data_IF_797764844463
#
_entry.id   IF_797764844463
#
_cell.length_a   1.000
_cell.length_b   1.000
_cell.length_c   1.000
_cell.angle_alpha   90.00
_cell.angle_beta   90.00
_cell.angle_gamma   90.00
#
_symmetry.space_group_name_H-M   'P 1'
#
loop_
_entity.id
_entity.type
_entity.pdbx_description
1 polymer ?
#
# COMPACT_ATOMS: atom_id res chain seq x y z
N UNK A 1 21.35 43.30 18.39
CA UNK A 1 19.71 43.45 18.58
C UNK A 1 19.39 42.91 17.18
N UNK A 2 19.09 41.71 16.71
CA UNK A 2 18.77 40.96 15.40
C UNK A 2 17.54 41.30 15.22
N UNK A 3 16.97 41.76 13.93
CA UNK A 3 15.77 42.22 13.52
C UNK A 3 14.91 41.13 13.44
N UNK A 4 13.70 41.22 13.60
CA UNK A 4 12.90 40.16 13.20
C UNK A 4 12.88 40.48 11.49
N UNK A 5 12.86 39.27 11.09
CA UNK A 5 12.87 39.01 9.24
C UNK A 5 11.01 39.16 9.02
N UNK A 6 10.43 39.84 7.74
CA UNK A 6 9.58 40.47 7.73
C UNK A 6 8.85 38.95 7.25
N UNK A 7 7.79 39.20 8.21
CA UNK A 7 6.56 38.16 7.77
C UNK A 7 5.90 37.98 6.20
N UNK A 8 6.61 37.20 5.61
CA UNK A 8 6.43 37.19 4.20
C UNK A 8 4.77 36.96 4.29
N UNK A 9 3.76 37.91 4.11
CA UNK A 9 2.31 37.69 3.96
C UNK A 9 1.64 36.82 3.32
N UNK A 10 0.54 35.92 3.96
CA UNK A 10 0.40 34.84 3.15
C UNK A 10 -0.71 35.09 1.63
N UNK A 11 -0.49 36.47 1.41
CA UNK A 11 -0.92 36.70 -0.43
C UNK A 11 0.20 36.11 -0.99
N UNK A 12 1.62 35.94 -0.60
CA UNK A 12 2.43 35.81 -1.91
C UNK A 12 2.60 34.16 -1.86
N UNK A 13 2.30 33.58 -0.96
CA UNK A 13 2.23 32.17 -0.85
C UNK A 13 1.17 31.41 -1.57
N UNK A 14 0.01 32.30 -1.62
CA UNK A 14 -1.24 31.84 -2.52
C UNK A 14 -0.80 31.61 -4.27
N UNK A 15 -0.25 32.86 -4.43
CA UNK A 15 0.47 33.10 -5.93
C UNK A 15 1.01 31.37 -6.38
N UNK A 16 1.39 30.82 -5.83
CA UNK A 16 2.04 29.87 -6.22
C UNK A 16 1.47 28.48 -6.31
N UNK A 17 0.15 28.79 -6.44
CA UNK A 17 -0.93 27.52 -6.92
C UNK A 17 -2.04 28.37 -7.45
N UNK A 18 -2.12 27.48 -8.44
CA UNK A 18 -3.11 27.82 -9.42
C UNK A 18 -4.98 27.43 -8.99
N UNK A 19 -5.36 28.34 -8.46
CA UNK A 19 -6.39 28.42 -8.04
C UNK A 19 -7.58 29.02 -8.53
N UNK A 20 -7.55 28.94 -9.91
CA UNK A 20 -8.27 29.14 -11.05
C UNK A 20 -8.85 27.89 -11.84
N UNK A 21 -9.94 27.85 -12.20
CA UNK A 21 -10.72 26.48 -12.63
C UNK A 21 -9.95 26.30 -14.43
N UNK A 22 -9.33 25.08 -14.39
CA UNK A 22 -8.93 24.91 -15.33
C UNK A 22 -9.51 25.55 -17.09
N UNK A 23 -8.90 26.15 -18.27
CA UNK A 23 -10.02 26.29 -19.23
C UNK A 23 -9.99 24.97 -19.95
N UNK A 24 -10.26 24.23 -19.47
CA UNK A 24 -10.53 22.49 -20.27
C UNK A 24 -11.39 21.79 -19.27
N UNK A 25 -12.05 21.23 -19.83
CA UNK A 25 -13.50 20.14 -19.26
C UNK A 25 -12.27 19.12 -19.41
N UNK A 26 -12.43 17.56 -17.86
CA UNK A 26 -12.22 16.29 -18.05
C UNK A 26 -12.28 15.78 -19.55
N UNK A 27 -13.07 16.18 -20.18
CA UNK A 27 -13.63 14.81 -21.03
C UNK A 27 -12.78 15.98 -22.32
N UNK A 28 -12.27 17.15 -22.66
CA UNK A 28 -11.28 17.34 -23.53
C UNK A 28 -9.98 17.02 -23.71
N UNK A 29 -9.76 16.34 -22.27
CA UNK A 29 -8.40 15.77 -21.74
C UNK A 29 -8.19 14.65 -22.10
N UNK A 30 -9.23 13.95 -22.06
CA UNK A 30 -9.77 12.52 -22.41
C UNK A 30 -9.71 12.31 -24.38
N UNK A 31 -10.37 13.31 -24.83
CA UNK A 31 -9.90 13.67 -26.25
C UNK A 31 -8.90 13.69 -26.74
N UNK A 32 -8.26 14.18 -25.95
CA UNK A 32 -6.69 13.95 -26.45
C UNK A 32 -5.95 13.17 -26.23
N UNK A 33 -6.81 11.69 -25.49
CA UNK A 33 -5.38 11.23 -25.51
C UNK A 33 -6.11 9.93 -26.88
N UNK A 34 -4.96 9.43 -27.42
CA UNK A 34 -5.09 8.49 -28.64
C UNK A 34 -6.36 6.86 -27.95
N UNK A 35 -7.19 6.88 -29.00
CA UNK A 35 -8.40 5.95 -28.52
C UNK A 35 -7.47 4.60 -28.19
N UNK A 36 -6.55 4.30 -28.77
CA UNK A 36 -5.98 3.20 -27.92
C UNK A 36 -5.11 2.90 -26.94
N UNK A 37 -4.73 3.81 -26.25
CA UNK A 37 -4.50 4.15 -24.71
C UNK A 37 -5.93 3.38 -23.81
N UNK A 38 -6.82 3.44 -24.22
CA UNK A 38 -8.40 3.21 -23.61
C UNK A 38 -8.44 1.50 -23.54
N UNK A 39 -8.02 0.41 -24.63
CA UNK A 39 -7.85 -0.71 -24.57
C UNK A 39 -7.42 -1.75 -23.58
N UNK A 40 -7.66 -2.03 -22.97
CA UNK A 40 -7.28 -2.80 -21.70
C UNK A 40 -7.32 -4.41 -22.32
N UNK A 41 -6.36 -5.35 -22.29
CA UNK A 41 -5.97 -6.22 -22.91
C UNK A 41 -5.91 -7.75 -22.20
N UNK A 42 -6.85 -8.34 -21.45
CA UNK A 42 -6.66 -9.26 -21.02
C UNK A 42 -5.43 -10.19 -21.07
N UNK A 43 -5.11 -10.63 -22.17
CA UNK A 43 -4.40 -12.10 -22.43
C UNK A 43 -2.90 -11.05 -21.66
N UNK A 44 -2.80 -9.56 -22.13
CA UNK A 44 -1.35 -9.28 -21.38
C UNK A 44 -1.34 -8.53 -19.96
N UNK A 45 -2.08 -8.28 -19.67
CA UNK A 45 -2.82 -8.56 -18.42
C UNK A 45 -2.29 -9.37 -17.17
N UNK A 46 -2.81 -10.66 -18.00
CA UNK A 46 -2.38 -11.96 -17.23
C UNK A 46 -1.21 -12.39 -17.03
N UNK A 47 -0.56 -11.95 -18.36
CA UNK A 47 0.53 -12.22 -18.50
C UNK A 47 1.56 -11.83 -17.97
N UNK A 48 1.90 -10.80 -17.32
CA UNK A 48 2.57 -9.78 -16.33
C UNK A 48 2.28 -10.43 -14.93
N UNK A 49 1.25 -11.20 -14.55
CA UNK A 49 0.39 -11.38 -13.35
C UNK A 49 1.39 -13.04 -13.20
N UNK A 50 0.99 -13.47 -14.13
CA UNK A 50 1.52 -14.78 -14.51
C UNK A 50 3.29 -15.07 -13.96
N UNK A 51 3.79 -14.26 -14.88
CA UNK A 51 5.16 -14.01 -15.18
C UNK A 51 5.55 -13.96 -13.18
N UNK A 52 4.76 -12.91 -12.63
CA UNK A 52 5.14 -12.22 -11.09
C UNK A 52 5.10 -13.45 -9.98
N UNK A 53 4.09 -14.61 -10.96
CA UNK A 53 3.86 -15.97 -10.12
C UNK A 53 4.78 -16.74 -10.20
N UNK A 54 5.08 -16.82 -11.25
CA UNK A 54 6.26 -18.14 -11.57
C UNK A 54 7.68 -17.78 -10.96
N UNK A 55 7.59 -16.15 -11.34
CA UNK A 55 9.22 -15.85 -10.38
C UNK A 55 9.01 -16.19 -8.84
N UNK A 56 7.59 -16.04 -8.15
CA UNK A 56 7.87 -15.79 -6.79
C UNK A 56 7.65 -17.07 -6.33
N UNK A 57 7.34 -18.21 -7.45
CA UNK A 57 7.30 -19.15 -7.05
C UNK A 57 8.20 -20.02 -7.43
N UNK A 58 9.29 -19.59 -8.33
CA UNK A 58 10.53 -20.23 -8.42
C UNK A 58 11.32 -19.83 -7.09
N UNK A 59 11.44 -18.58 -7.07
CA UNK A 59 12.36 -17.89 -5.73
C UNK A 59 11.64 -18.73 -4.31
N UNK A 60 10.97 -19.28 -4.29
CA UNK A 60 10.32 -20.12 -2.64
C UNK A 60 10.86 -21.13 -3.24
N UNK A 61 11.05 -21.80 -4.30
CA UNK A 61 11.17 -23.13 -4.64
C UNK A 61 12.75 -23.15 -4.44
N UNK A 62 13.39 -22.53 -4.38
CA UNK A 62 14.63 -22.27 -4.57
C UNK A 62 15.34 -22.28 -2.95
N UNK A 63 14.54 -21.36 -2.75
CA UNK A 63 14.64 -21.01 -1.37
C UNK A 63 14.81 -22.11 -0.31
N UNK A 64 13.81 -23.13 -0.42
CA UNK A 64 13.50 -23.74 0.36
C UNK A 64 13.73 -25.37 0.13
N UNK A 65 14.25 -25.39 -1.04
CA UNK A 65 14.29 -26.92 -1.38
C UNK A 65 16.21 -26.73 -1.32
N UNK A 66 16.91 -25.45 -1.65
CA UNK A 66 18.39 -25.37 -1.80
C UNK A 66 18.69 -24.64 -0.98
N UNK A 67 18.70 -23.43 0.05
CA UNK A 67 19.69 -22.87 0.59
C UNK A 67 19.76 -23.71 1.76
N UNK A 68 19.59 -24.84 2.72
CA UNK A 68 19.58 -25.60 3.09
C UNK A 68 21.02 -26.35 2.83
N UNK A 69 21.46 -27.08 1.47
CA UNK A 69 22.08 -27.51 1.05
C UNK A 69 23.45 -26.76 0.93
N UNK A 70 23.57 -25.42 1.15
CA UNK A 70 24.42 -24.48 0.54
C UNK A 70 25.50 -24.39 1.73
N UNK A 71 27.06 -24.38 1.60
CA UNK A 71 28.07 -24.18 2.97
C UNK A 71 27.78 -23.26 3.32
N UNK A 72 27.99 -23.34 4.81
CA UNK A 72 28.44 -22.01 5.47
C UNK A 72 29.69 -21.32 5.09
N UNK A 73 29.65 -19.67 5.00
CA UNK A 73 28.20 -18.90 5.18
C UNK A 73 27.00 -18.63 3.93
N UNK A 74 27.07 -19.00 3.03
CA UNK A 74 26.25 -18.82 1.76
C UNK A 74 25.31 -18.90 2.22
N UNK A 75 24.73 -19.99 3.33
CA UNK A 75 23.48 -20.15 3.42
C UNK A 75 22.22 -19.01 4.33
N UNK A 76 23.40 -18.18 4.65
CA UNK A 76 22.80 -17.07 5.54
C UNK A 76 22.80 -15.60 4.61
N UNK A 77 23.92 -15.42 3.78
CA UNK A 77 23.91 -14.72 2.77
C UNK A 77 22.75 -15.11 1.66
N UNK A 78 22.40 -15.75 1.08
CA UNK A 78 21.09 -15.96 0.78
C UNK A 78 19.49 -15.46 0.59
N UNK A 79 19.65 -15.68 1.93
CA UNK A 79 18.19 -15.48 2.75
C UNK A 79 18.14 -13.98 2.60
N UNK A 80 18.92 -12.94 3.06
CA UNK A 80 18.48 -10.81 2.39
C UNK A 80 18.40 -11.39 0.72
N UNK A 81 19.07 -11.54 0.40
CA UNK A 81 18.81 -11.71 -1.17
C UNK A 81 18.01 -12.38 -1.80
N UNK A 82 17.26 -13.51 -1.19
CA UNK A 82 15.96 -14.02 -1.53
C UNK A 82 14.50 -13.10 -1.06
N UNK A 83 14.98 -12.73 0.26
CA UNK A 83 14.15 -11.42 0.96
C UNK A 83 13.67 -10.07 -0.04
N UNK A 84 15.08 -9.36 -0.39
CA UNK A 84 14.86 -8.71 -1.63
C UNK A 84 14.34 -8.79 -3.02
N UNK A 85 14.53 -9.98 -3.30
CA UNK A 85 14.32 -10.43 -4.44
C UNK A 85 12.36 -10.75 -4.86
N UNK A 86 12.54 -11.71 -3.74
CA UNK A 86 10.73 -11.65 -3.70
C UNK A 86 10.17 -10.36 -3.22
N UNK A 87 10.59 -9.96 -2.32
CA UNK A 87 9.62 -8.73 -2.10
C UNK A 87 9.42 -7.73 -3.23
N UNK A 88 10.78 -7.34 -3.81
CA UNK A 88 10.12 -7.03 -5.01
C UNK A 88 9.65 -6.87 -6.07
N UNK A 89 9.24 -8.47 -6.35
CA UNK A 89 8.49 -9.22 -7.20
C UNK A 89 7.03 -9.14 -6.56
N UNK A 90 6.91 -9.36 -5.94
CA UNK A 90 5.48 -9.31 -4.70
C UNK A 90 4.99 -7.61 -4.96
N UNK A 91 6.32 -7.15 -5.14
CA UNK A 91 5.61 -5.54 -5.29
C UNK A 91 4.72 -5.37 -6.63
N UNK A 92 5.57 -6.01 -7.28
CA UNK A 92 4.98 -6.26 -8.61
C UNK A 92 3.46 -6.48 -8.49
N UNK A 93 3.21 -7.92 -7.87
CA UNK A 93 2.01 -8.70 -7.50
C UNK A 93 0.77 -7.57 -6.89
N UNK A 94 1.43 -6.73 -6.12
CA UNK A 94 0.53 -5.80 -5.53
C UNK A 94 0.15 -4.59 -5.86
N UNK A 95 1.29 -4.11 -7.06
CA UNK A 95 0.61 -2.99 -7.86
C UNK A 95 -0.14 -3.77 -9.35
N UNK A 96 -0.24 -4.72 -9.63
CA UNK A 96 -1.61 -5.18 -10.65
C UNK A 96 -2.43 -5.49 -10.08
N UNK A 97 -2.64 -5.80 -8.50
CA UNK A 97 -4.11 -6.03 -7.58
C UNK A 97 -4.41 -4.53 -7.32
N UNK A 98 -3.24 -3.64 -7.04
CA UNK A 98 -3.63 -1.98 -6.73
C UNK A 98 -4.71 -1.69 -8.10
N UNK A 99 -4.13 -1.91 -9.52
CA UNK A 99 -4.93 -1.51 -11.08
C UNK A 99 -5.73 -2.27 -11.37
N UNK A 100 -5.97 -3.21 -10.61
CA UNK A 100 -7.33 -3.53 -10.70
C UNK A 100 -8.50 -2.89 -9.66
N UNK A 101 -7.77 -2.26 -8.68
CA UNK A 101 -8.81 -1.74 -7.92
C UNK A 101 -8.87 0.12 -8.76
N UNK A 102 -8.44 0.29 -9.60
CA UNK A 102 -8.51 1.30 -10.79
C UNK A 102 -9.24 1.39 -12.12
N UNK A 103 -9.91 -0.36 -11.77
CA UNK A 103 -10.32 -0.42 -12.94
C UNK A 103 -9.52 0.00 -14.21
N UNK A 104 -8.37 -0.56 -14.20
CA UNK A 104 -7.70 -0.84 -15.47
C UNK A 104 -6.40 -2.06 -15.84
N UNK A 105 -7.03 -2.94 -15.05
CA UNK A 105 -6.84 -4.96 -15.44
C UNK A 105 -7.73 -4.75 -16.61
N UNK A 106 -8.51 -5.01 -16.75
CA UNK A 106 -9.66 -5.17 -17.59
C UNK A 106 -10.90 -4.71 -17.93
N UNK A 107 -11.39 -4.61 -18.88
CA UNK A 107 -12.73 -4.22 -19.45
C UNK A 107 -14.16 -4.58 -18.57
N UNK A 108 -13.62 -5.69 -17.23
CA UNK A 108 -14.62 -6.33 -16.63
C UNK A 108 -14.48 -5.92 -14.92
N UNK A 109 -15.08 -5.15 -14.69
CA UNK A 109 -14.63 -4.65 -13.30
C UNK A 109 -15.00 -6.34 -12.26
N UNK A 110 -15.87 -6.94 -12.31
CA UNK A 110 -15.93 -8.22 -11.70
C UNK A 110 -14.43 -9.31 -11.93
N UNK A 111 -13.74 -8.99 -13.08
CA UNK A 111 -12.55 -9.87 -13.01
C UNK A 111 -11.79 -9.13 -12.23
N UNK A 112 -11.76 -7.81 -12.16
CA UNK A 112 -10.55 -6.85 -11.59
C UNK A 112 -10.74 -7.19 -9.98
N UNK A 113 -11.94 -7.29 -9.49
CA UNK A 113 -12.60 -7.26 -8.40
C UNK A 113 -12.07 -8.69 -7.86
N UNK A 114 -12.13 -9.81 -8.24
CA UNK A 114 -11.76 -10.76 -8.15
C UNK A 114 -10.42 -11.33 -8.62
N UNK A 115 -9.08 -10.87 -9.28
CA UNK A 115 -7.55 -10.42 -9.44
C UNK A 115 -7.74 -9.77 -8.19
N UNK A 116 -8.35 -8.20 -8.10
CA UNK A 116 -7.24 -8.11 -7.03
C UNK A 116 -8.02 -8.63 -5.46
N UNK A 117 -8.77 -8.35 -4.96
CA UNK A 117 -9.12 -9.66 -3.69
C UNK A 117 -8.33 -11.06 -3.31
N UNK A 118 -8.12 -11.73 -4.65
CA UNK A 118 -7.24 -12.91 -4.55
C UNK A 118 -5.85 -12.23 -4.25
N UNK A 119 -5.02 -11.21 -4.67
CA UNK A 119 -3.92 -10.89 -4.66
C UNK A 119 -3.60 -10.17 -3.62
N UNK A 120 -4.56 -8.87 -3.43
CA UNK A 120 -4.23 -8.02 -1.90
C UNK A 120 -4.87 -9.22 -0.81
N UNK A 121 -5.24 -9.70 -0.68
CA UNK A 121 -5.38 -11.06 0.34
C UNK A 121 -4.13 -11.99 0.71
N UNK A 122 -3.47 -12.26 -0.64
CA UNK A 122 -2.48 -13.25 -0.36
C UNK A 122 -1.30 -12.09 0.03
N UNK A 123 -1.10 -11.10 -0.24
CA UNK A 123 -0.44 -9.79 0.51
C UNK A 123 -1.21 -9.21 2.26
N UNK A 124 -1.40 -9.42 2.51
CA UNK A 124 -2.82 -9.31 3.87
C UNK A 124 -3.01 -7.31 3.34
N UNK A 125 -3.76 -7.30 2.67
CA UNK A 125 -4.22 -5.84 2.02
C UNK A 125 -5.30 -6.66 1.30
N UNK A 126 -6.61 -5.87 2.72
CA UNK A 126 -8.20 -5.74 2.54
C UNK A 126 -8.52 -5.18 1.41
N UNK A 127 -8.36 -5.98 0.44
CA UNK A 127 -8.91 -4.87 -1.35
C UNK A 127 -9.97 -4.13 -1.60
N UNK A 128 -11.26 -5.04 -1.09
CA UNK A 128 -12.28 -3.26 -1.57
C UNK A 128 -11.96 -2.53 0.06
N UNK A 129 -11.61 -2.70 1.08
CA UNK A 129 -11.42 -1.82 1.83
C UNK A 129 -10.41 -0.69 1.75
N UNK A 130 -9.29 -1.13 0.84
CA UNK A 130 -8.40 -0.15 0.61
C UNK A 130 -8.72 0.23 -0.68
N UNK A 131 -9.37 -0.26 -1.99
CA UNK A 131 -9.50 0.45 -2.74
C UNK A 131 -10.64 1.05 -2.55
N UNK A 132 -11.67 1.51 -1.88
CA UNK A 132 -12.73 2.31 -1.79
C UNK A 132 -11.65 3.71 -1.02
N UNK A 133 -11.08 3.65 0.11
CA UNK A 133 -10.09 4.87 0.86
C UNK A 133 -9.20 4.80 -0.64
N UNK A 134 -8.35 3.95 -1.30
CA UNK A 134 -7.26 4.51 -2.19
C UNK A 134 -8.16 5.58 -3.22
N UNK A 135 -9.37 4.72 -3.78
CA UNK A 135 -10.32 6.13 -4.39
C UNK A 135 -10.38 7.17 -4.11
N UNK A 136 -10.72 7.37 -2.58
CA UNK A 136 -11.31 9.23 -2.32
C UNK A 136 -9.34 9.97 -1.93
N UNK A 137 -8.14 9.02 -1.78
CA UNK A 137 -6.81 9.56 -1.73
C UNK A 137 -6.93 9.92 -3.01
N UNK A 138 -6.88 9.80 -4.15
CA UNK A 138 -6.93 9.24 -5.54
C UNK A 138 -7.81 11.21 -5.59
N UNK A 139 -9.03 11.02 -5.43
CA UNK A 139 -9.71 12.19 -5.87
C UNK A 139 -8.98 13.44 -5.02
N UNK A 140 -8.60 13.55 -3.88
CA UNK A 140 -8.25 14.41 -2.98
C UNK A 140 -6.90 14.42 -2.54
N UNK A 141 -6.00 13.88 -3.29
CA UNK A 141 -4.36 13.89 -3.63
C UNK A 141 -4.01 15.30 -3.12
N UNK A 142 -3.11 15.58 -2.17
CA UNK A 142 -2.34 16.35 -1.23
C UNK A 142 -3.51 17.53 -0.95
N UNK A 143 -4.59 17.25 -0.62
CA UNK A 143 -5.59 17.91 0.51
C UNK A 143 -5.72 17.73 1.37
N UNK A 144 -4.91 18.91 2.47
CA UNK A 144 -4.69 18.75 4.18
C UNK A 144 -5.99 17.86 4.96
N UNK A 145 -6.83 18.05 4.55
CA UNK A 145 -8.41 18.25 4.59
C UNK A 145 -9.28 16.58 4.18
N UNK A 146 -8.82 16.24 3.36
CA UNK A 146 -9.71 15.03 2.26
C UNK A 146 -8.92 14.34 1.99
N UNK A 147 -7.68 14.50 2.11
CA UNK A 147 -6.59 13.28 1.75
C UNK A 147 -6.50 12.09 2.69
N UNK A 148 -6.61 10.77 1.93
CA UNK A 148 -7.01 9.71 3.32
C UNK A 148 -5.67 9.28 3.64
N UNK A 149 -4.37 9.48 2.81
CA UNK A 149 -3.47 9.39 3.13
C UNK A 149 -2.24 10.08 3.28
N UNK A 150 -1.40 10.03 3.91
CA UNK A 150 -0.37 10.89 3.95
C UNK A 150 -0.41 11.87 3.87
N UNK A 151 -1.25 12.82 5.34
CA UNK A 151 -1.84 13.83 5.60
C UNK A 151 -0.63 14.20 6.47
N UNK A 152 -0.53 15.29 5.81
CA UNK A 152 1.05 16.08 6.91
C UNK A 152 0.10 16.87 8.00
N UNK A 153 1.10 16.31 9.04
CA UNK A 153 0.28 16.94 10.73
C UNK A 153 1.16 18.71 10.62
N UNK A 154 -0.30 19.32 11.31
CA UNK A 154 0.08 20.64 11.14
C UNK A 154 0.85 20.92 12.73
N UNK A 155 1.48 22.00 13.06
CA UNK A 155 2.27 22.00 13.64
C UNK A 155 1.74 22.01 14.94
N UNK A 156 -0.06 22.59 15.26
CA UNK A 156 -0.17 22.17 16.63
C UNK A 156 -0.49 21.23 16.90
N UNK A 157 -0.56 20.03 15.71
CA UNK A 157 -0.44 18.99 16.24
C UNK A 157 0.25 17.99 16.72
N UNK A 158 1.60 18.33 16.22
CA UNK A 158 2.69 17.81 16.55
C UNK A 158 3.05 17.69 18.18
N UNK A 159 2.82 16.43 19.02
CA UNK A 159 2.97 15.80 20.11
C UNK A 159 4.11 16.62 20.80
N UNK A 160 4.38 16.79 21.95
CA UNK A 160 5.68 17.21 22.71
C UNK A 160 6.52 16.87 22.54
N UNK A 161 6.44 15.25 22.05
CA UNK A 161 8.04 14.60 22.13
C UNK A 161 8.56 14.98 20.37
N UNK A 162 7.90 15.58 19.73
CA UNK A 162 8.01 15.43 18.61
C UNK A 162 9.78 16.23 18.01
N UNK A 163 9.78 17.19 19.18
CA UNK A 163 11.05 17.92 19.61
C UNK A 163 12.64 17.44 19.16
N UNK A 164 12.43 16.39 20.07
CA UNK A 164 13.40 15.19 20.76
C UNK A 164 13.26 14.21 19.62
N UNK A 165 12.93 14.01 18.91
CA UNK A 165 12.68 12.63 17.82
C UNK A 165 13.37 13.47 16.29
N UNK A 166 12.96 15.58 16.32
CA UNK A 166 13.97 15.82 15.15
C UNK A 166 15.21 15.92 15.41
N UNK A 167 16.10 14.48 15.51
CA UNK A 167 17.35 14.50 15.25
C UNK A 167 17.70 13.22 14.22
N UNK A 168 19.04 13.06 14.36
CA UNK A 168 19.62 11.76 13.10
C UNK A 168 18.53 10.19 13.59
N UNK A 169 18.94 10.24 14.99
CA UNK A 169 18.79 8.76 15.67
C UNK A 169 16.70 8.89 15.72
N UNK A 170 16.37 10.05 15.82
CA UNK A 170 14.90 9.96 15.85
C UNK A 170 13.86 9.76 14.47
N UNK A 171 14.95 10.08 13.75
CA UNK A 171 14.43 10.12 12.20
C UNK A 171 14.61 8.89 12.28
N UNK A 172 16.16 7.91 12.11
CA UNK A 172 16.25 6.42 12.05
C UNK A 172 14.89 5.59 12.78
N UNK A 173 14.35 5.99 14.10
CA UNK A 173 13.50 5.27 14.83
C UNK A 173 12.32 5.43 14.16
N UNK A 174 11.89 6.93 13.37
CA UNK A 174 10.35 6.84 13.00
C UNK A 174 10.62 6.24 11.71
N UNK A 175 11.50 6.06 10.66
CA UNK A 175 11.69 5.49 9.64
C UNK A 175 11.78 3.81 9.65
N UNK A 176 12.26 3.27 10.40
CA UNK A 176 12.23 2.03 10.94
C UNK A 176 10.84 1.59 11.12
N UNK A 177 10.23 2.50 12.13
CA UNK A 177 8.64 1.94 12.63
C UNK A 177 8.33 1.88 11.25
N UNK A 178 7.68 3.06 10.53
CA UNK A 178 7.56 3.23 9.18
C UNK A 178 7.23 2.35 7.93
N UNK A 179 8.53 1.71 7.68
CA UNK A 179 8.86 0.92 7.15
C UNK A 179 8.63 -0.70 7.63
N UNK A 180 8.32 -1.27 8.76
CA UNK A 180 8.31 -2.07 9.64
C UNK A 180 6.22 -2.63 10.09
N UNK A 181 6.53 -1.02 10.60
CA UNK A 181 4.78 -1.19 11.43
C UNK A 181 4.13 -0.30 10.28
N UNK A 182 4.53 0.77 9.49
CA UNK A 182 3.78 2.10 8.92
C UNK A 182 2.44 1.68 8.17
N UNK A 183 2.42 0.30 7.70
CA UNK A 183 1.52 -0.46 6.72
C UNK A 183 0.44 -0.68 7.55
N UNK A 184 0.49 -1.67 8.69
CA UNK A 184 -0.34 -2.54 9.25
C UNK A 184 -0.79 -1.03 10.54
N UNK A 185 -0.14 -0.08 11.39
CA UNK A 185 -1.00 0.17 11.67
C UNK A 185 -1.83 1.85 10.34
N UNK A 186 -1.39 2.22 9.54
CA UNK A 186 -2.33 2.80 8.55
C UNK A 186 -3.89 1.77 8.75
N UNK A 187 -3.76 0.53 8.57
CA UNK A 187 -4.98 0.00 8.03
C UNK A 187 -5.30 -0.39 9.44
N UNK A 188 -5.47 -0.65 10.66
CA UNK A 188 -5.43 -1.09 11.96
C UNK A 188 -5.96 0.60 12.22
N UNK A 189 -5.36 1.65 12.13
CA UNK A 189 -5.59 2.32 13.37
C UNK A 189 -5.18 3.90 12.45
N UNK A 190 -5.31 4.05 10.53
CA UNK A 190 -5.15 5.13 10.31
C UNK A 190 -3.90 5.92 10.98
N UNK A 191 -3.33 5.21 11.18
CA UNK A 191 -2.16 6.32 11.97
C UNK A 191 -1.59 8.03 11.18
N UNK A 192 -1.68 7.54 9.59
CA UNK A 192 -1.10 8.53 8.72
C UNK A 192 -2.22 8.82 7.54
N UNK A 193 -3.84 8.79 8.25
CA UNK A 193 -4.48 9.28 7.41
C UNK A 193 -5.17 10.52 8.28
N UNK A 194 -6.29 10.87 7.13
CA UNK A 194 -7.24 12.55 8.04
C UNK A 194 -7.80 11.69 9.05
N UNK A 195 -8.42 12.38 9.90
CA UNK A 195 -9.11 12.45 11.01
C UNK A 195 -10.16 12.14 10.26
N UNK A 196 -11.03 11.16 11.25
CA UNK A 196 -12.54 11.11 11.08
C UNK A 196 -13.16 11.00 12.53
N UNK A 197 -14.20 11.20 12.84
CA UNK A 197 -15.37 11.26 13.78
C UNK A 197 -15.77 9.80 14.39
N UNK A 198 -14.83 9.04 14.36
CA UNK A 198 -15.25 7.64 15.01
C UNK A 198 -13.70 6.98 14.77
N UNK A 199 -13.72 6.06 14.93
CA UNK A 199 -12.38 4.77 14.71
C UNK A 199 -12.57 4.54 13.47
N UNK A 200 -11.49 4.74 13.14
CA UNK A 200 -10.85 4.45 11.41
C UNK A 200 -10.04 3.06 11.19
N UNK A 201 -10.78 2.17 10.86
CA UNK A 201 -10.18 0.94 10.51
C UNK A 201 -10.97 0.60 9.58
N UNK A 202 -9.56 -0.25 8.43
CA UNK A 202 -9.80 -0.54 7.01
C UNK A 202 -10.65 -2.04 7.37
N UNK A 203 -10.32 -2.57 8.78
CA UNK A 203 -11.18 -4.00 9.44
C UNK A 203 -12.57 -3.83 9.99
N UNK A 204 -13.04 -2.38 9.51
CA UNK A 204 -14.09 -2.34 10.75
C UNK A 204 -15.45 -1.62 9.31
N UNK A 205 -16.32 -2.82 9.10
CA UNK A 205 -17.09 -2.49 7.64
C UNK A 205 -18.29 -1.06 8.28
N UNK A 206 -18.13 -0.89 9.48
CA UNK A 206 -19.01 0.47 9.73
C UNK A 206 -17.93 1.73 10.42
N UNK A 207 -16.72 1.20 9.86
CA UNK A 207 -15.69 2.65 9.75
C UNK A 207 -16.16 3.69 9.30
N UNK A 208 -15.83 5.06 10.05
CA UNK A 208 -16.35 6.43 8.85
C UNK A 208 -15.96 6.87 7.57
N UNK A 209 -14.66 6.10 7.48
CA UNK A 209 -14.45 5.66 5.95
C UNK A 209 -14.69 5.20 4.80
N UNK A 210 -16.31 4.62 5.56
CA UNK A 210 -17.27 3.92 4.08
C UNK A 210 -18.66 4.31 4.15
N UNK A 211 -19.39 4.22 3.26
CA UNK A 211 -20.68 4.32 3.19
C UNK A 211 -21.55 2.89 2.99
N UNK A 212 -22.79 2.78 3.44
CA UNK A 212 -23.42 1.77 3.49
C UNK A 212 -23.63 0.81 2.72
N UNK A 213 -23.12 1.36 1.08
CA UNK A 213 -23.54 0.67 0.19
C UNK A 213 -21.98 -0.53 -0.15
N UNK A 214 -20.84 0.19 0.40
CA UNK A 214 -19.34 -0.28 0.48
C UNK A 214 -19.14 -1.62 1.33
N UNK A 215 -20.29 -1.35 2.58
CA UNK A 215 -20.11 -2.12 3.75
C UNK A 215 -19.68 -3.91 3.49
N UNK A 216 -20.79 -4.44 2.92
CA UNK A 216 -20.82 -6.11 2.24
C UNK A 216 -19.19 -6.27 1.49
N UNK A 217 -18.49 -5.55 0.79
CA UNK A 217 -17.17 -5.71 0.44
C UNK A 217 -16.67 -5.64 1.45
N UNK A 218 -16.23 -4.94 2.23
CA UNK A 218 -15.43 -4.65 3.30
C UNK A 218 -15.13 -6.14 4.02
N UNK A 219 -16.90 -7.15 4.57
CA UNK A 219 -16.85 -8.20 4.95
C UNK A 219 -16.04 -9.14 3.91
N UNK A 220 -15.98 -9.17 2.48
CA UNK A 220 -15.46 -9.84 1.84
C UNK A 220 -14.28 -9.95 1.65
N UNK A 221 -13.48 -8.90 1.99
CA UNK A 221 -11.89 -8.39 2.12
C UNK A 221 -11.26 -9.32 3.45
N UNK A 222 -12.38 -8.87 4.49
CA UNK A 222 -11.93 -9.45 5.69
C UNK A 222 -12.00 -11.08 6.08
N UNK A 223 -12.76 -11.69 5.34
CA UNK A 223 -12.80 -13.24 4.77
C UNK A 223 -12.08 -13.75 4.17
N UNK A 224 -11.22 -12.69 3.15
CA UNK A 224 -9.48 -13.00 2.03
C UNK A 224 -8.88 -13.34 3.11
N UNK A 225 -8.78 -11.71 3.65
CA UNK A 225 -7.23 -11.70 4.75
C UNK A 225 -7.64 -12.72 6.06
N UNK A 226 -8.90 -13.15 6.72
CA UNK A 226 -8.61 -14.55 7.56
C UNK A 226 -8.67 -16.01 6.69
N UNK A 227 -8.81 -16.08 5.44
CA UNK A 227 -8.31 -17.51 4.92
C UNK A 227 -7.15 -17.19 4.89
N UNK A 228 -6.29 -16.42 4.50
CA UNK A 228 -5.05 -16.29 4.16
C UNK A 228 -4.25 -16.28 5.52
N UNK A 229 -4.37 -15.95 6.63
CA UNK A 229 -4.38 -16.00 8.03
C UNK A 229 -3.90 -17.11 8.56
N UNK A 230 -5.34 -18.11 8.13
CA UNK A 230 -5.38 -19.44 8.86
C UNK A 230 -4.52 -20.26 7.48
N UNK A 231 -4.28 -20.36 6.74
CA UNK A 231 -3.48 -20.71 5.75
C UNK A 231 -1.51 -20.73 6.33
N UNK A 232 -1.69 -19.22 6.48
CA UNK A 232 -0.35 -18.88 7.10
C UNK A 232 0.05 -19.37 8.75
N UNK A 233 -1.10 -20.03 9.60
CA UNK A 233 -0.91 -20.63 10.61
C UNK A 233 -0.89 -22.07 10.16
N UNK A 234 -1.83 -22.62 9.21
CA UNK A 234 -1.24 -24.08 8.80
C UNK A 234 0.11 -24.01 8.42
N UNK A 235 0.93 -23.62 7.77
CA UNK A 235 2.22 -23.17 7.09
C UNK A 235 3.19 -23.34 8.07
N UNK A 236 2.27 -22.56 9.54
CA UNK A 236 3.38 -22.25 10.50
C UNK A 236 3.75 -23.62 11.68
N UNK A 237 2.41 -24.06 11.28
CA UNK A 237 2.35 -25.19 11.90
C UNK A 237 3.04 -26.41 11.81
N UNK A 238 3.14 -26.75 10.51
CA UNK A 238 3.90 -27.89 9.75
C UNK A 238 5.30 -27.42 9.49
N UNK A 239 5.61 -26.20 9.05
CA UNK A 239 7.11 -26.34 9.11
C UNK A 239 7.84 -25.17 9.82
N UNK A 240 7.10 -24.77 11.12
CA UNK A 240 7.57 -23.75 11.80
C UNK A 240 7.71 -22.44 11.69
N UNK A 241 7.46 -21.68 12.61
CA UNK A 241 7.22 -20.06 12.82
C UNK A 241 7.97 -19.13 11.93
N UNK A 242 9.38 -19.91 11.88
CA UNK A 242 10.42 -19.09 11.73
C UNK A 242 10.79 -19.30 10.38
N UNK A 243 10.50 -20.58 9.61
CA UNK A 243 10.21 -20.85 7.89
C UNK A 243 9.27 -19.82 8.15
N UNK A 244 8.22 -19.63 8.21
CA UNK A 244 7.02 -19.20 8.17
C UNK A 244 7.58 -17.39 7.85
N UNK A 245 8.23 -16.72 8.69
CA UNK A 245 8.34 -15.45 8.67
C UNK A 245 9.51 -15.27 7.64
N UNK A 246 10.58 -16.24 7.38
CA UNK A 246 11.76 -15.94 6.08
C UNK A 246 10.66 -16.37 4.91
N UNK A 247 10.13 -17.03 4.59
CA UNK A 247 9.47 -17.45 3.46
C UNK A 247 8.60 -16.35 3.46
N UNK A 248 7.55 -15.66 4.39
CA UNK A 248 6.46 -15.22 3.71
C UNK A 248 6.42 -13.83 4.55
N UNK A 249 6.88 -13.47 5.65
CA UNK A 249 6.73 -12.54 6.35
C UNK A 249 8.18 -11.51 6.32
N UNK A 250 8.68 -11.72 5.66
CA UNK A 250 10.31 -10.62 5.86
C UNK A 250 10.18 -10.33 3.90
N UNK A 251 10.20 -11.06 3.08
CA UNK A 251 9.07 -10.32 1.69
C UNK A 251 8.30 -9.59 1.62
N UNK A 252 6.95 -10.27 2.54
CA UNK A 252 6.17 -9.15 3.18
C UNK A 252 6.28 -7.65 3.51
N UNK A 253 7.10 -7.77 4.33
CA UNK A 253 7.76 -6.29 5.12
C UNK A 253 8.63 -5.92 4.11
N UNK A 254 9.14 -6.06 3.13
CA UNK A 254 9.60 -5.48 2.13
C UNK A 254 8.36 -5.47 0.99
N UNK A 255 7.34 -5.74 0.58
CA UNK A 255 6.25 -5.29 0.17
C UNK A 255 5.87 -3.89 1.04
N UNK A 256 5.86 -4.23 2.01
CA UNK A 256 5.00 -3.09 3.04
C UNK A 256 5.96 -1.95 2.90
N UNK A 257 7.17 -1.57 3.28
CA UNK A 257 8.22 -0.90 3.16
C UNK A 257 8.05 0.05 1.53
N UNK A 258 7.73 -0.59 0.57
CA UNK A 258 7.23 0.35 -0.88
C UNK A 258 5.93 1.25 -0.82
N UNK A 259 5.42 0.40 0.37
CA UNK A 259 4.33 1.16 0.29
C UNK A 259 3.90 2.49 1.07
N UNK A 260 5.01 3.00 1.82
CA UNK A 260 4.95 3.89 3.10
C UNK A 260 5.72 4.54 3.57
#
# INVERSE_FOLDING_TARGET
>A
QVSPSPKKSETDTLKRVPCETPPFALGELKKAIPPHCFKRSIPRSFSYLIWDIIIASCFYYVATSYFSLLPHPLSYLAWPLYWACQGCVLTGVWVIAHECGHHAFSDYQWLDDTVGLIFHSFLLVPYFSWKYSHRRHHSNTGSLERDEVFVPKKKSDIKWYGKYLNNPLGRTVMLTVQFTLGWPLYLAFNVSGRPYDGFACHFHPNAPIYNDRERLQIYISDAGILAVCYGLYRYAAAQGLASMICVYGVPLLIVNGFLV
#
